data_IF_656921008554
#
_entry.id   IF_656921008554
#
_cell.length_a   1.000
_cell.length_b   1.000
_cell.length_c   1.000
_cell.angle_alpha   90.00
_cell.angle_beta   90.00
_cell.angle_gamma   90.00
#
_symmetry.space_group_name_H-M   'P 1'
#
loop_
_entity.id
_entity.type
_entity.pdbx_description
1 polymer ?
#
# COMPACT_ATOMS: atom_id res chain seq x y z
N UNK A 1 36.11 0.49 -44.91
CA UNK A 1 35.65 -0.65 -44.28
C UNK A 1 36.47 -1.14 -42.55
N UNK A 2 35.79 -1.12 -41.66
CA UNK A 2 36.71 -1.69 -40.38
C UNK A 2 36.22 -1.52 -39.11
N UNK A 3 35.37 -2.72 -38.92
CA UNK A 3 34.23 -2.57 -37.82
C UNK A 3 35.25 -2.01 -36.50
N UNK A 4 33.98 -1.53 -36.03
CA UNK A 4 33.98 -0.82 -34.27
C UNK A 4 33.67 -2.44 -33.29
N UNK A 5 35.05 -2.59 -32.55
CA UNK A 5 35.02 -3.59 -31.96
C UNK A 5 33.97 -3.12 -30.11
N UNK A 6 32.69 -3.31 -30.10
CA UNK A 6 32.38 -3.57 -29.02
C UNK A 6 32.84 -4.42 -27.84
N UNK A 7 33.64 -3.71 -26.85
CA UNK A 7 34.20 -4.60 -25.43
C UNK A 7 32.33 -4.87 -25.04
N UNK A 8 32.59 -6.34 -24.98
CA UNK A 8 31.41 -6.87 -24.03
C UNK A 8 32.05 -7.48 -22.87
N UNK A 9 31.39 -6.55 -21.67
CA UNK A 9 31.67 -7.11 -20.19
C UNK A 9 31.18 -8.24 -19.87
N UNK A 10 32.00 -9.30 -18.90
CA UNK A 10 31.28 -10.61 -18.70
C UNK A 10 30.34 -10.34 -18.34
N UNK A 11 29.78 -11.39 -18.79
CA UNK A 11 27.98 -11.96 -18.15
C UNK A 11 28.37 -12.78 -16.90
N UNK A 12 26.73 -13.04 -16.41
CA UNK A 12 26.36 -12.73 -15.03
C UNK A 12 26.95 -14.30 -14.24
N UNK A 13 27.51 -15.07 -15.38
CA UNK A 13 27.98 -16.51 -14.70
C UNK A 13 29.62 -16.26 -14.43
N UNK A 14 30.40 -15.15 -14.45
CA UNK A 14 31.61 -15.12 -14.17
C UNK A 14 31.88 -15.03 -12.51
N UNK A 15 30.99 -14.39 -12.01
CA UNK A 15 30.74 -13.97 -10.44
C UNK A 15 30.46 -15.22 -9.48
N UNK A 16 29.78 -16.11 -9.98
CA UNK A 16 29.21 -17.06 -9.62
C UNK A 16 30.50 -18.47 -9.00
N UNK A 17 31.58 -18.26 -9.53
CA UNK A 17 32.86 -18.94 -9.10
C UNK A 17 33.81 -18.24 -8.05
N UNK A 18 33.24 -16.67 -7.89
CA UNK A 18 34.42 -16.82 -6.73
C UNK A 18 33.77 -16.71 -5.18
N UNK A 19 32.52 -17.14 -5.22
CA UNK A 19 32.33 -17.29 -3.66
C UNK A 19 32.88 -18.29 -2.90
N UNK A 20 32.93 -18.70 -1.72
CA UNK A 20 33.41 -19.67 -0.63
C UNK A 20 32.29 -20.89 -0.47
N UNK A 21 32.52 -21.98 -0.48
CA UNK A 21 31.52 -23.16 -0.49
C UNK A 21 30.34 -23.07 0.42
N UNK A 22 30.92 -22.41 1.98
CA UNK A 22 30.37 -22.13 3.19
C UNK A 22 29.18 -21.22 2.78
N UNK A 23 28.91 -20.32 2.09
CA UNK A 23 28.20 -19.10 1.07
C UNK A 23 26.28 -19.59 1.63
N UNK A 24 25.65 -19.61 2.57
CA UNK A 24 24.39 -20.46 2.11
C UNK A 24 23.52 -19.59 1.06
N UNK A 25 23.40 -20.67 0.46
CA UNK A 25 22.21 -19.59 -1.07
C UNK A 25 21.03 -19.18 -0.53
N UNK A 26 20.79 -19.78 0.12
CA UNK A 26 19.69 -18.97 1.41
C UNK A 26 19.74 -17.41 1.16
N UNK A 27 21.26 -16.87 1.62
CA UNK A 27 20.87 -15.62 1.59
C UNK A 27 21.22 -14.80 0.02
N UNK A 28 21.15 -15.19 -0.96
CA UNK A 28 21.13 -14.41 -2.49
C UNK A 28 19.73 -14.52 -2.50
N UNK A 29 19.00 -15.27 -2.23
CA UNK A 29 17.42 -15.56 -2.17
C UNK A 29 16.57 -14.37 -1.59
N UNK A 30 17.03 -14.66 -0.10
CA UNK A 30 16.89 -13.25 0.62
C UNK A 30 16.38 -11.93 0.27
N UNK A 31 17.92 -11.37 -0.35
CA UNK A 31 18.26 -10.26 -0.86
C UNK A 31 17.05 -10.16 -2.09
N UNK A 32 17.60 -11.42 -3.04
CA UNK A 32 16.23 -11.23 -4.41
C UNK A 32 15.15 -11.17 -3.82
N UNK A 33 14.48 -11.94 -2.44
CA UNK A 33 13.02 -11.71 -2.52
C UNK A 33 12.60 -10.58 -2.01
N UNK A 34 13.32 -9.94 -1.25
CA UNK A 34 13.21 -8.43 -1.09
C UNK A 34 12.91 -7.17 -1.90
N UNK A 35 13.91 -7.73 -2.99
CA UNK A 35 13.93 -6.91 -4.47
C UNK A 35 12.84 -7.48 -5.56
N UNK A 36 11.69 -6.69 -5.45
CA UNK A 36 11.01 -6.63 -6.62
C UNK A 36 10.22 -7.56 -6.74
N UNK A 37 8.79 -7.98 -5.53
CA UNK A 37 8.06 -8.54 -5.95
C UNK A 37 6.91 -7.55 -6.58
N UNK A 38 6.43 -7.53 -7.71
CA UNK A 38 5.65 -6.75 -8.83
C UNK A 38 4.90 -6.02 -8.22
N UNK A 39 5.32 -4.61 -7.84
CA UNK A 39 4.27 -3.89 -6.45
C UNK A 39 2.54 -3.88 -7.55
N UNK A 40 2.95 -3.42 -8.68
CA UNK A 40 1.92 -3.58 -9.76
C UNK A 40 1.10 -5.04 -9.57
N UNK A 41 1.49 -5.60 -9.14
CA UNK A 41 0.93 -7.58 -9.53
C UNK A 41 0.18 -7.66 -7.81
N UNK A 42 0.58 -7.07 -7.00
CA UNK A 42 0.10 -7.13 -5.85
C UNK A 42 -1.28 -6.35 -5.54
N UNK A 43 -1.18 -5.14 -5.79
CA UNK A 43 -2.46 -4.03 -5.87
C UNK A 43 -3.36 -4.59 -6.67
N UNK A 44 -2.65 -4.87 -8.04
CA UNK A 44 -3.90 -5.75 -8.57
C UNK A 44 -4.68 -6.84 -8.15
N UNK A 45 -3.92 -7.59 -7.32
CA UNK A 45 -4.76 -9.20 -6.66
C UNK A 45 -5.54 -8.55 -5.44
N UNK A 46 -5.16 -7.21 -4.94
CA UNK A 46 -5.87 -7.11 -3.50
C UNK A 46 -7.48 -6.59 -3.73
N UNK A 47 -7.31 -5.73 -4.89
CA UNK A 47 -8.80 -5.24 -5.36
C UNK A 47 -9.76 -6.80 -5.67
N UNK A 48 -9.27 -7.25 -6.47
CA UNK A 48 -10.02 -8.77 -6.57
C UNK A 48 -10.43 -9.47 -5.29
N UNK A 49 -8.97 -9.67 -4.32
CA UNK A 49 -9.88 -10.50 -3.58
C UNK A 49 -10.47 -9.54 -2.52
N UNK A 50 -10.51 -8.28 -2.12
CA UNK A 50 -11.64 -7.61 -1.60
C UNK A 50 -13.02 -7.72 -2.35
N UNK A 51 -13.11 -7.59 -3.91
CA UNK A 51 -14.54 -8.28 -4.77
C UNK A 51 -14.67 -9.52 -4.33
N UNK A 52 -13.89 -10.76 -3.98
CA UNK A 52 -14.15 -11.94 -3.69
C UNK A 52 -14.70 -11.98 -2.21
N UNK A 53 -14.41 -11.55 -1.35
CA UNK A 53 -14.95 -11.43 0.25
C UNK A 53 -15.86 -10.32 0.20
N UNK A 54 -16.90 -9.37 -0.36
CA UNK A 54 -17.76 -8.52 -0.87
C UNK A 54 -18.47 -9.89 -1.04
N UNK A 55 -18.14 -10.57 -2.15
CA UNK A 55 -19.07 -11.08 -3.13
C UNK A 55 -19.74 -12.45 -2.05
N UNK A 56 -18.58 -12.80 -1.25
CA UNK A 56 -19.24 -14.01 -0.33
C UNK A 56 -19.68 -13.45 0.67
N UNK A 57 -19.96 -12.37 0.77
CA UNK A 57 -21.10 -11.71 1.91
C UNK A 57 -22.24 -10.65 1.03
N UNK A 58 -22.35 -10.96 0.29
CA UNK A 58 -23.41 -10.32 -0.33
C UNK A 58 -24.80 -10.66 -0.17
N UNK A 59 -24.83 -11.87 0.45
CA UNK A 59 -26.24 -12.33 0.89
C UNK A 59 -26.70 -11.36 2.10
N UNK A 60 -26.08 -10.35 3.11
CA UNK A 60 -25.86 -9.50 3.57
C UNK A 60 -25.76 -7.87 3.17
N UNK A 61 -25.03 -7.95 2.57
CA UNK A 61 -25.01 -6.35 1.67
C UNK A 61 -25.90 -6.15 0.56
N UNK A 62 -26.15 -6.81 0.24
CA UNK A 62 -27.17 -6.44 -0.56
C UNK A 62 -28.99 -7.06 -0.35
N UNK A 63 -28.98 -7.39 0.59
CA UNK A 63 -30.62 -7.24 1.26
C UNK A 63 -31.44 -5.81 1.66
N UNK A 64 -32.04 -6.17 1.14
CA UNK A 64 -32.60 -4.68 1.49
C UNK A 64 -33.60 -3.72 2.55
N UNK A 65 -33.66 -5.87 3.76
CA UNK A 65 -33.63 -5.63 5.22
C UNK A 65 -32.65 -5.04 6.12
N UNK A 66 -31.92 -5.46 5.59
CA UNK A 66 -30.59 -4.77 6.62
C UNK A 66 -30.47 -3.39 6.27
N UNK A 67 -30.23 -2.83 7.75
CA UNK A 67 -29.99 -1.41 7.78
C UNK A 67 -28.82 -0.79 7.11
N UNK A 68 -28.40 0.24 6.11
CA UNK A 68 -27.05 0.70 5.68
C UNK A 68 -26.09 0.85 6.56
N UNK A 69 -26.24 1.51 7.59
CA UNK A 69 -25.21 1.65 8.20
C UNK A 69 -24.83 0.05 9.23
N UNK A 70 -25.30 -0.41 9.67
CA UNK A 70 -24.83 -2.13 9.61
C UNK A 70 -23.91 -2.24 8.20
N UNK A 71 -24.63 -2.39 7.01
CA UNK A 71 -23.82 -2.64 5.62
C UNK A 71 -22.46 -2.11 6.15
N UNK A 72 -22.32 -0.41 5.77
CA UNK A 72 -21.02 0.21 6.17
C UNK A 72 -20.17 -0.52 7.50
N UNK A 73 -20.85 -0.88 8.71
CA UNK A 73 -19.69 -1.95 9.66
C UNK A 73 -19.55 -3.33 9.05
N UNK A 74 -20.27 -3.72 8.09
CA UNK A 74 -19.59 -5.16 7.92
C UNK A 74 -18.40 -4.82 6.66
N UNK A 75 -18.73 -3.25 5.89
CA UNK A 75 -17.75 -3.61 5.18
C UNK A 75 -16.31 -2.88 5.82
N UNK A 76 -16.39 -1.87 6.62
CA UNK A 76 -15.01 -1.46 7.70
C UNK A 76 -14.49 -2.98 8.46
N UNK A 77 -15.54 -3.87 8.72
CA UNK A 77 -14.66 -5.40 9.73
C UNK A 77 -14.60 -6.34 8.36
N UNK A 78 -15.07 -6.08 7.53
CA UNK A 78 -14.71 -7.70 6.72
C UNK A 78 -14.10 -7.32 5.45
N UNK A 79 -14.57 -6.44 4.66
CA UNK A 79 -14.17 -5.83 3.37
C UNK A 79 -12.89 -5.30 2.98
N UNK A 80 -13.11 -3.96 3.82
CA UNK A 80 -12.25 -2.76 3.57
C UNK A 80 -10.41 -3.40 4.36
N UNK A 81 -10.36 -4.54 5.41
CA UNK A 81 -8.94 -4.59 5.86
C UNK A 81 -8.43 -5.39 4.96
N UNK A 82 -9.21 -6.74 3.96
CA UNK A 82 -8.74 -7.37 2.72
C UNK A 82 -8.04 -6.86 1.71
N UNK A 83 -8.59 -5.36 1.18
CA UNK A 83 -8.45 -4.22 0.24
C UNK A 83 -6.85 -3.79 0.94
N UNK A 84 -7.13 -3.36 2.51
CA UNK A 84 -5.74 -2.12 2.53
C UNK A 84 -4.68 -3.47 3.28
N UNK A 85 -4.92 -4.48 3.44
CA UNK A 85 -3.86 -5.13 3.45
C UNK A 85 -2.71 -5.26 2.86
N UNK A 86 -1.50 -5.03 3.36
CA UNK A 86 -0.26 -4.91 2.94
C UNK A 86 -0.08 -3.42 2.36
N UNK A 87 -0.77 -2.32 2.31
CA UNK A 87 -0.73 -1.43 1.78
C UNK A 87 -0.02 0.06 2.09
N UNK A 88 0.49 -1.05 3.79
CA UNK A 88 1.03 -0.13 4.64
C UNK A 88 2.92 0.30 4.19
N UNK A 89 2.99 -0.91 3.23
CA UNK A 89 4.60 -1.11 3.14
C UNK A 89 4.75 -0.38 1.86
N UNK A 90 4.37 -0.52 0.60
CA UNK A 90 4.22 -0.26 -0.92
C UNK A 90 4.42 1.28 -1.01
N UNK A 91 5.42 1.63 -1.83
CA UNK A 91 5.25 3.28 -2.73
C UNK A 91 4.12 2.57 -3.51
N UNK A 92 2.79 3.26 -3.39
CA UNK A 92 1.86 2.63 -3.92
C UNK A 92 1.78 4.47 -5.14
N UNK A 93 1.47 4.23 -5.64
CA UNK A 93 1.19 5.33 -7.08
C UNK A 93 -0.20 5.88 -7.03
N UNK A 94 0.04 7.12 -7.25
CA UNK A 94 -1.42 7.85 -7.26
C UNK A 94 -3.09 7.08 -8.04
N UNK A 95 -2.32 6.45 -8.78
CA UNK A 95 -3.30 5.72 -9.81
C UNK A 95 -3.51 4.44 -9.59
N UNK A 96 -2.59 3.82 -8.39
CA UNK A 96 -3.31 2.91 -7.04
C UNK A 96 -4.21 3.18 -6.62
N UNK A 97 -4.08 4.23 -5.61
CA UNK A 97 -5.05 5.20 -4.38
C UNK A 97 -6.27 5.23 -5.80
N UNK A 98 -6.13 5.74 -6.75
CA UNK A 98 -7.45 5.98 -7.88
C UNK A 98 -7.93 4.56 -8.05
N UNK A 99 -7.55 3.48 -8.45
CA UNK A 99 -8.01 2.51 -8.11
C UNK A 99 -8.63 1.59 -7.70
N UNK A 100 -8.28 1.69 -6.16
CA UNK A 100 -8.86 1.80 -5.01
C UNK A 100 -9.69 1.89 -4.48
N UNK A 101 -9.88 3.85 -4.99
CA UNK A 101 -11.15 4.74 -4.53
C UNK A 101 -12.07 4.26 -5.24
N UNK A 102 -11.87 3.93 -6.83
CA UNK A 102 -13.08 3.58 -7.65
C UNK A 102 -13.58 2.29 -7.39
N UNK A 103 -12.81 1.17 -7.34
CA UNK A 103 -13.67 -0.25 -6.66
C UNK A 103 -14.18 -0.08 -5.24
N UNK A 104 -13.77 0.61 -4.05
CA UNK A 104 -14.70 0.96 -3.12
C UNK A 104 -15.93 1.42 -3.71
N UNK A 105 -15.93 2.71 -4.32
CA UNK A 105 -17.04 3.36 -4.50
C UNK A 105 -18.25 2.65 -5.09
N UNK A 106 -17.63 1.89 -6.35
CA UNK A 106 -18.50 0.76 -7.03
C UNK A 106 -18.78 -0.08 -5.62
N UNK A 107 -18.15 -0.77 -4.77
CA UNK A 107 -18.95 -1.68 -4.14
C UNK A 107 -19.93 -1.19 -3.16
N UNK A 108 -19.80 0.31 -2.37
CA UNK A 108 -20.25 1.27 -1.62
C UNK A 108 -21.89 1.20 -2.80
N UNK A 109 -21.87 2.26 -4.29
CA UNK A 109 -22.67 2.39 -4.95
C UNK A 109 -23.75 0.99 -4.76
N UNK A 110 -22.84 -0.14 -5.12
CA UNK A 110 -23.93 -1.36 -5.09
C UNK A 110 -24.48 -1.43 -3.52
N UNK A 111 -24.31 -1.67 -2.68
CA UNK A 111 -24.50 -1.69 -1.06
C UNK A 111 -26.18 -0.85 -1.01
N UNK A 112 -25.88 0.47 -1.71
CA UNK A 112 -27.03 1.35 -1.72
C UNK A 112 -28.37 1.55 -2.79
N UNK A 113 -28.03 -0.11 -4.12
CA UNK A 113 -28.52 0.02 -4.79
C UNK A 113 -28.51 1.08 -5.79
N UNK A 114 -27.30 2.02 -5.97
CA UNK A 114 -27.35 3.02 -6.13
C UNK A 114 -26.33 2.79 -7.29
N UNK A 115 -26.80 3.68 -8.72
CA UNK A 115 -25.69 3.31 -10.06
C UNK A 115 -25.33 5.06 -10.32
N UNK A 116 -24.34 5.43 -11.38
CA UNK A 116 -24.46 6.76 -11.96
C UNK A 116 -25.51 7.68 -12.66
N UNK A 117 -26.08 6.69 -12.59
CA UNK A 117 -27.32 7.93 -13.47
C UNK A 117 -28.52 8.53 -12.29
N UNK A 118 -28.00 7.45 -10.95
CA UNK A 118 -28.74 8.91 -9.44
C UNK A 118 -27.76 9.80 -9.65
N UNK A 119 -27.08 10.41 -9.98
CA UNK A 119 -26.05 11.37 -9.97
C UNK A 119 -25.97 12.16 -8.61
N UNK A 120 -26.22 10.80 -7.50
CA UNK A 120 -25.22 11.04 -6.32
C UNK A 120 -23.74 11.47 -6.08
N UNK A 121 -23.70 12.33 -5.04
CA UNK A 121 -22.12 12.83 -5.01
C UNK A 121 -21.90 11.36 -4.54
N UNK A 122 -20.49 11.31 -3.85
CA UNK A 122 -19.62 10.03 -3.82
C UNK A 122 -19.60 9.92 -2.82
N UNK A 123 -19.23 11.86 -1.98
CA UNK A 123 -19.45 12.11 -0.41
C UNK A 123 -20.75 11.54 0.53
N UNK A 124 -21.86 12.08 0.21
CA UNK A 124 -23.32 11.50 0.55
C UNK A 124 -23.38 9.87 0.40
N UNK A 125 -23.04 9.43 -0.33
CA UNK A 125 -23.12 7.81 -0.14
C UNK A 125 -22.43 7.23 0.87
N UNK A 126 -20.83 7.95 0.64
CA UNK A 126 -19.85 7.65 2.22
C UNK A 126 -20.51 8.09 3.38
N UNK A 127 -21.10 9.03 3.57
CA UNK A 127 -21.97 9.61 4.45
C UNK A 127 -22.97 8.43 5.40
N UNK A 128 -23.65 8.54 3.81
CA UNK A 128 -25.11 6.97 4.37
C UNK A 128 -24.37 6.10 4.99
N UNK A 129 -23.42 5.69 4.69
CA UNK A 129 -22.87 4.27 4.84
C UNK A 129 -22.50 4.63 6.14
N UNK A 130 -21.87 5.57 6.21
CA UNK A 130 -20.55 5.46 7.44
C UNK A 130 -19.21 5.35 7.37
N UNK A 131 -19.15 5.41 5.80
CA UNK A 131 -17.54 5.17 6.10
C UNK A 131 -16.85 6.16 5.30
N UNK A 132 -15.29 7.06 6.10
CA UNK A 132 -14.09 6.94 5.34
C UNK A 132 -14.17 6.53 4.34
N UNK A 133 -13.09 7.47 3.52
CA UNK A 133 -12.37 7.12 2.40
C UNK A 133 -11.22 6.18 2.36
N UNK A 134 -11.12 5.15 1.39
CA UNK A 134 -10.44 3.84 1.60
C UNK A 134 -8.77 4.53 1.53
N UNK A 135 -8.86 5.67 0.72
CA UNK A 135 -7.16 6.14 0.67
C UNK A 135 -7.16 7.29 2.03
N UNK A 136 -7.60 7.54 2.51
CA UNK A 136 -7.16 7.96 3.24
C UNK A 136 -6.55 7.20 4.58
N UNK A 137 -7.98 6.44 4.81
CA UNK A 137 -7.34 5.09 5.86
C UNK A 137 -6.40 4.16 5.15
N UNK A 138 -6.15 4.32 4.17
CA UNK A 138 -4.36 3.93 3.37
C UNK A 138 -3.31 4.90 4.09
N UNK A 139 -3.44 6.05 4.17
CA UNK A 139 -2.75 7.06 4.63
C UNK A 139 -2.50 6.55 6.21
N UNK A 140 -3.55 6.48 6.45
CA UNK A 140 -3.37 6.28 8.26
C UNK A 140 -2.87 4.81 8.78
N UNK A 141 -2.81 4.03 7.81
CA UNK A 141 -1.71 2.86 7.80
C UNK A 141 -0.46 2.74 7.92
N UNK A 142 -0.43 3.56 6.49
CA UNK A 142 1.33 4.23 6.43
C UNK A 142 2.16 4.76 7.52
N UNK A 143 0.81 5.78 7.78
CA UNK A 143 1.60 6.47 8.72
C UNK A 143 2.17 5.97 10.25
N UNK A 144 0.63 4.97 10.51
CA UNK A 144 0.71 3.97 11.58
C UNK A 144 2.17 3.22 11.45
N UNK A 145 2.22 2.58 10.59
CA UNK A 145 3.60 1.47 9.97
C UNK A 145 4.66 2.27 10.52
N UNK A 146 4.67 3.56 9.54
CA UNK A 146 6.25 4.00 10.03
C UNK A 146 6.13 4.76 11.17
N UNK A 147 5.41 4.92 12.20
CA UNK A 147 5.26 5.53 13.66
C UNK A 147 5.79 4.49 14.10
N UNK A 148 5.47 2.94 13.86
CA UNK A 148 5.90 1.66 14.50
C UNK A 148 7.22 1.44 14.30
N UNK A 149 8.42 1.57 12.72
CA UNK A 149 9.16 1.85 12.52
C UNK A 149 9.84 2.74 13.36
N UNK A 150 9.69 3.89 13.36
CA UNK A 150 10.21 4.89 14.10
C UNK A 150 10.70 5.00 15.54
N UNK A 151 9.80 4.06 16.34
CA UNK A 151 10.15 4.06 17.40
C UNK A 151 11.14 2.65 17.57
N UNK A 152 11.33 1.27 16.82
CA UNK A 152 11.84 0.61 17.34
C UNK A 152 13.37 0.79 16.99
N UNK A 153 14.04 0.12 17.73
CA UNK A 153 15.80 0.44 18.36
C UNK A 153 16.45 0.59 16.76
N UNK A 154 17.27 1.31 16.67
CA UNK A 154 18.07 1.37 15.52
C UNK A 154 18.95 0.10 14.71
N UNK A 155 19.25 -0.82 16.16
CA UNK A 155 19.88 -1.99 15.84
C UNK A 155 18.57 -3.11 15.25
N UNK A 156 17.19 -3.05 15.93
CA UNK A 156 16.05 -4.18 14.91
C UNK A 156 15.98 -4.16 13.64
N UNK A 157 16.14 -5.32 13.05
CA UNK A 157 16.30 -5.68 11.80
C UNK A 157 15.35 -4.96 10.79
N UNK A 158 14.12 -4.02 11.24
CA UNK A 158 12.83 -3.37 10.47
C UNK A 158 13.54 -2.38 10.44
N UNK A 159 14.09 -1.33 11.12
CA UNK A 159 14.72 -0.11 11.27
C UNK A 159 16.15 0.10 10.63
N UNK A 160 16.79 -0.92 10.24
CA UNK A 160 18.15 -1.45 9.52
C UNK A 160 17.46 -1.69 8.25
N UNK A 161 16.76 -1.84 7.70
CA UNK A 161 15.99 -2.38 6.50
C UNK A 161 15.23 -1.03 5.67
N UNK A 162 14.77 0.11 6.44
CA UNK A 162 14.02 0.99 6.44
C UNK A 162 14.92 1.85 5.91
N UNK A 163 16.20 1.58 6.99
CA UNK A 163 17.31 3.01 6.38
C UNK A 163 18.48 2.71 5.56
N UNK A 164 18.47 1.01 5.05
CA UNK A 164 19.45 1.10 4.54
C UNK A 164 19.00 2.00 3.23
N UNK A 165 20.20 2.34 2.54
CA UNK A 165 19.86 3.18 1.19
C UNK A 165 20.13 1.82 0.27
N UNK A 166 19.31 1.96 -1.22
CA UNK A 166 19.23 1.12 -2.09
C UNK A 166 20.94 1.26 -2.49
N UNK A 167 21.91 0.80 -3.00
CA UNK A 167 22.55 0.76 -3.44
C UNK A 167 22.28 1.10 -4.90
N UNK A 168 23.15 2.62 -5.35
CA UNK A 168 22.71 3.31 -6.44
C UNK A 168 23.17 1.82 -7.86
N UNK A 169 22.11 1.63 -8.50
CA UNK A 169 21.90 0.68 -9.47
C UNK A 169 21.96 1.58 -10.47
N UNK A 170 22.74 1.37 -11.65
CA UNK A 170 23.27 2.21 -12.77
C UNK A 170 21.75 3.21 -13.10
N UNK A 171 21.44 4.13 -12.89
CA UNK A 171 19.78 4.43 -13.28
C UNK A 171 19.74 4.80 -15.05
N UNK A 172 18.91 4.20 -15.16
CA UNK A 172 18.59 4.43 -16.61
C UNK A 172 17.76 5.42 -17.14
N UNK A 173 17.58 5.98 -18.50
CA UNK A 173 17.02 6.98 -18.81
C UNK A 173 15.47 6.89 -18.31
N UNK A 174 15.12 7.72 -17.89
CA UNK A 174 13.12 7.88 -17.71
C UNK A 174 12.83 8.37 -15.54
N UNK A 175 11.57 8.63 -15.86
CA UNK A 175 11.27 9.15 -14.23
C UNK A 175 11.92 8.06 -13.06
N UNK A 176 12.44 8.99 -12.08
CA UNK A 176 12.63 7.93 -10.83
C UNK A 176 11.31 7.37 -10.51
N UNK A 177 11.87 5.73 -10.03
CA UNK A 177 10.40 5.37 -9.48
C UNK A 177 10.59 5.50 -7.82
N UNK A 178 9.30 6.24 -7.69
CA UNK A 178 8.56 6.61 -6.31
C UNK A 178 9.07 5.57 -5.53
N UNK A 179 9.69 6.13 -4.29
CA UNK A 179 10.11 5.65 -3.07
C UNK A 179 9.10 5.25 -1.55
N UNK A 180 9.02 4.51 -1.07
CA UNK A 180 8.81 4.47 -0.15
C UNK A 180 8.80 5.63 1.23
N UNK A 181 9.80 6.04 1.12
CA UNK A 181 9.93 7.49 2.17
C UNK A 181 9.60 8.48 1.57
N UNK A 182 9.45 9.10 0.12
CA UNK A 182 9.00 10.30 -0.50
C UNK A 182 7.35 9.96 -0.23
N UNK A 183 6.75 8.99 -0.63
CA UNK A 183 5.58 8.79 -0.33
C UNK A 183 5.23 8.91 1.40
N UNK A 184 5.91 8.75 2.01
CA UNK A 184 5.51 8.87 3.83
C UNK A 184 5.98 10.48 3.96
N UNK A 185 7.05 11.08 3.33
CA UNK A 185 7.21 12.46 3.59
C UNK A 185 6.49 13.31 2.97
N UNK A 186 5.65 12.59 1.95
CA UNK A 186 4.16 13.49 1.22
C UNK A 186 2.95 13.12 2.08
N UNK A 187 3.16 12.06 2.76
CA UNK A 187 1.88 12.26 3.73
C UNK A 187 2.15 12.90 4.73
N UNK A 188 2.74 12.92 5.23
CA UNK A 188 3.02 13.96 7.12
C UNK A 188 3.20 15.48 5.98
N UNK A 189 3.80 15.90 4.91
CA UNK A 189 3.19 16.99 4.45
C UNK A 189 1.97 17.29 4.29
N UNK A 190 1.19 16.38 3.59
CA UNK A 190 0.21 16.68 3.46
C UNK A 190 -0.63 16.54 4.60
N UNK A 191 -0.62 15.87 5.76
CA UNK A 191 -1.47 15.69 6.74
C UNK A 191 -0.55 16.98 7.91
N UNK A 192 -0.05 17.54 7.54
CA UNK A 192 0.69 18.80 8.30
C UNK A 192 1.35 18.25 9.95
N UNK A 193 2.10 16.75 9.30
CA UNK A 193 2.63 16.44 11.02
C UNK A 193 4.20 16.07 10.66
N UNK A 194 4.72 16.80 12.02
CA UNK A 194 6.22 16.85 12.16
C UNK A 194 6.55 15.45 12.57
N UNK A 195 7.79 14.99 11.96
CA UNK A 195 8.44 13.14 12.45
C UNK A 195 8.75 13.49 13.73
N UNK A 196 9.03 14.49 14.65
CA UNK A 196 9.36 14.83 16.27
C UNK A 196 8.50 14.19 16.62
N UNK A 197 6.78 14.02 16.60
CA UNK A 197 5.65 13.74 16.83
C UNK A 197 5.21 12.22 17.26
N UNK A 198 5.98 11.59 16.10
CA UNK A 198 6.11 9.97 15.89
C UNK A 198 6.61 9.16 17.34
N UNK A 199 7.65 10.40 18.34
CA UNK A 199 7.77 9.38 19.82
C UNK A 199 6.64 9.38 20.92
N UNK A 200 5.56 10.60 20.31
CA UNK A 200 4.36 10.62 21.36
C UNK A 200 3.74 9.70 20.83
N UNK A 201 3.45 8.12 21.30
CA UNK A 201 2.64 7.30 20.34
C UNK A 201 0.83 7.98 20.99
N UNK A 202 1.02 8.21 21.89
CA UNK A 202 -0.37 8.93 22.20
C UNK A 202 -1.29 10.14 21.05
N UNK A 203 -0.32 11.26 20.91
CA UNK A 203 -0.13 12.06 20.10
C UNK A 203 -0.38 11.93 18.59
N UNK A 204 0.27 10.85 18.44
CA UNK A 204 0.71 10.35 17.31
C UNK A 204 -0.56 9.51 16.23
N UNK A 205 -1.26 8.54 17.64
CA UNK A 205 -2.03 7.75 17.56
C UNK A 205 -3.66 8.59 16.84
N UNK A 206 -3.38 9.64 17.83
CA UNK A 206 -4.71 10.93 17.92
C UNK A 206 -4.45 11.41 16.51
N UNK A 207 -3.55 11.87 15.95
CA UNK A 207 -3.27 12.86 14.95
C UNK A 207 -3.64 12.09 13.15
N UNK A 208 -3.22 11.20 13.30
CA UNK A 208 -3.10 9.76 11.94
C UNK A 208 -4.32 9.23 12.16
N UNK A 209 -5.17 9.52 12.79
CA UNK A 209 -6.50 8.43 12.98
C UNK A 209 -7.67 9.50 12.31
N UNK A 210 -7.94 8.69 10.92
CA UNK A 210 -9.15 8.71 10.55
C UNK A 210 -10.46 8.34 10.77
N UNK A 211 -11.43 8.80 11.61
CA UNK A 211 -12.45 8.56 12.06
C UNK A 211 -13.45 7.81 10.66
N UNK A 212 -14.30 6.92 10.83
CA UNK A 212 -15.14 6.88 10.30
C UNK A 212 -16.78 7.69 10.64
N UNK A 213 -17.30 8.00 9.86
CA UNK A 213 -18.55 9.24 10.42
C UNK A 213 -19.72 8.37 10.97
N UNK A 214 -20.07 8.44 11.72
CA UNK A 214 -20.91 7.62 12.95
C UNK A 214 -22.33 7.65 12.01
#
# INVERSE_FOLDING_TARGET
MGSGHIKVGPTSLSLLRSLPPSFPLALLDYQTMLSFKKIEGDVNHRIPAGWMKWRKTSGVLCDAKVPIKLKGKFYRTAVRPTILYETECWAVKSQHENKVGVAEMRMLRWMCGKTRQDKIRNEAIRERVGVAPIVEKMVENRLRWFGHVERRPVDSVVRRVDQMERRQTIRGRGRAKKTIREVIKKDLEINGLDRSIVLDRTLWRKLIHVADPT
#
